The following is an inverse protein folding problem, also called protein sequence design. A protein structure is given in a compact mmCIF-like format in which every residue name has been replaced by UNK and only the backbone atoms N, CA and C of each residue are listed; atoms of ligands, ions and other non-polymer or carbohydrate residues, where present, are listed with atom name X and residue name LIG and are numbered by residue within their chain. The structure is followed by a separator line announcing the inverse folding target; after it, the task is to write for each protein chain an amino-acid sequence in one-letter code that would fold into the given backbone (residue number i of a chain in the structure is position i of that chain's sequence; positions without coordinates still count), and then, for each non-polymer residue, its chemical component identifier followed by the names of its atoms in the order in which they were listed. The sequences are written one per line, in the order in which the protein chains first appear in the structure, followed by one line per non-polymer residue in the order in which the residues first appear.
data_IF_802531160423
#
_entry.id   IF_802531160423
#
_cell.length_a   1.000
_cell.length_b   1.000
_cell.length_c   1.000
_cell.angle_alpha   90.00
_cell.angle_beta   90.00
_cell.angle_gamma   90.00
#
_symmetry.space_group_name_H-M   'P 1'
#
loop_
_entity.id
_entity.type
_entity.pdbx_description
1 polymer ?
#
# COMPACT_ATOMS: atom_id res chain seq x y z
N UNK A 1 -15.35 -13.95 -5.64
CA UNK A 1 -14.06 -14.70 -6.26
C UNK A 1 -12.57 -15.36 -5.14
N UNK A 2 -13.33 -16.54 -4.96
CA UNK A 2 -11.95 -16.93 -4.22
C UNK A 2 -10.51 -16.92 -4.08
N UNK A 3 -9.61 -15.83 -4.01
CA UNK A 3 -7.97 -16.02 -3.94
C UNK A 3 -7.38 -17.03 -3.18
N UNK A 4 -6.69 -17.60 -4.00
CA UNK A 4 -5.24 -18.56 -3.48
C UNK A 4 -4.49 -17.39 -2.65
N UNK A 5 -4.06 -17.51 -1.42
CA UNK A 5 -2.73 -17.10 -0.60
C UNK A 5 -1.55 -17.92 -0.72
N UNK A 6 -0.47 -17.77 -0.72
CA UNK A 6 0.46 -18.26 -0.97
C UNK A 6 0.93 -17.84 0.81
N UNK A 7 1.46 -19.10 1.62
CA UNK A 7 1.91 -18.85 2.78
C UNK A 7 3.43 -18.36 3.02
N UNK A 8 4.21 -17.10 3.94
CA UNK A 8 5.11 -17.16 4.19
C UNK A 8 6.12 -16.52 2.63
N UNK A 9 5.11 -15.72 2.62
CA UNK A 9 5.42 -14.52 1.42
C UNK A 9 5.16 -13.03 1.82
N UNK A 10 5.93 -12.54 1.10
CA UNK A 10 6.12 -11.12 0.91
C UNK A 10 4.85 -10.63 -0.64
N UNK A 11 4.22 -9.58 0.20
CA UNK A 11 2.51 -9.36 -0.73
C UNK A 11 3.22 -7.81 -1.03
N UNK A 12 2.90 -7.58 -1.89
CA UNK A 12 2.61 -6.00 -2.30
C UNK A 12 0.98 -6.07 -2.82
N UNK A 13 0.58 -4.65 -2.38
CA UNK A 13 -0.99 -4.71 -2.44
C UNK A 13 -1.23 -3.59 -2.85
N UNK A 14 -2.20 -3.15 -3.63
CA UNK A 14 -2.65 -1.58 -4.26
C UNK A 14 -4.43 -1.57 -3.88
N UNK A 15 -4.75 -0.88 -3.95
CA UNK A 15 -6.55 -0.82 -3.18
C UNK A 15 -6.44 1.07 -3.97
N UNK A 16 -7.02 1.46 -5.25
CA UNK A 16 -7.48 2.36 -5.90
C UNK A 16 -8.89 2.41 -5.29
N UNK A 17 -9.47 3.91 -5.74
CA UNK A 17 -10.60 4.25 -5.26
C UNK A 17 -10.85 4.17 -6.72
N UNK A 18 -12.90 3.63 -6.23
CA UNK A 18 -13.39 3.65 -8.02
C UNK A 18 -13.38 4.53 -8.65
N UNK A 19 -12.76 4.62 -10.23
CA UNK A 19 -12.40 5.02 -11.16
C UNK A 19 -11.43 6.02 -10.98
N UNK A 20 -10.54 5.58 -9.94
CA UNK A 20 -9.18 6.76 -9.43
C UNK A 20 -9.47 8.08 -8.84
N UNK A 21 -10.94 8.06 -8.37
CA UNK A 21 -11.24 9.56 -7.84
C UNK A 21 -10.71 9.65 -6.71
N UNK A 22 -10.25 10.86 -6.97
CA UNK A 22 -9.42 11.84 -5.69
C UNK A 22 -10.13 12.14 -4.10
N UNK A 23 -10.22 10.67 -3.63
CA UNK A 23 -11.97 10.87 -2.77
C UNK A 23 -10.97 11.70 -1.34
N UNK A 24 -9.67 11.59 -0.91
CA UNK A 24 -8.49 11.49 0.06
C UNK A 24 -7.45 12.75 -0.42
N UNK A 25 -8.13 14.01 -1.23
CA UNK A 25 -7.11 14.90 -1.33
C UNK A 25 -6.61 16.00 -0.07
N UNK A 26 -7.16 16.09 0.98
CA UNK A 26 -6.53 16.95 1.95
C UNK A 26 -6.02 15.91 3.24
N UNK A 27 -5.25 16.29 3.92
CA UNK A 27 -4.75 15.56 5.19
C UNK A 27 -5.60 14.83 5.93
N UNK A 28 -5.95 15.66 6.35
CA UNK A 28 -7.49 14.83 7.00
C UNK A 28 -7.82 13.76 6.78
N UNK A 29 -8.65 13.98 5.67
CA UNK A 29 -9.28 12.46 4.56
C UNK A 29 -8.45 11.44 4.82
N UNK A 30 -6.74 11.51 4.34
CA UNK A 30 -5.87 10.37 4.36
C UNK A 30 -5.62 9.92 5.61
N UNK A 31 -5.57 11.17 6.52
CA UNK A 31 -5.47 10.71 8.06
C UNK A 31 -6.11 10.03 8.32
N UNK A 32 -7.90 9.71 7.98
CA UNK A 32 -8.58 8.65 8.02
C UNK A 32 -7.59 7.19 7.95
N UNK A 33 -7.84 7.10 6.52
CA UNK A 33 -7.11 5.84 6.07
C UNK A 33 -5.68 5.43 7.01
N UNK A 34 -4.93 6.26 7.29
CA UNK A 34 -3.85 6.08 8.09
C UNK A 34 -4.00 5.45 9.78
N UNK A 35 -4.72 6.80 10.12
CA UNK A 35 -5.48 5.75 11.30
C UNK A 35 -5.48 4.27 11.26
N UNK A 36 -6.60 4.18 10.39
CA UNK A 36 -7.27 2.58 10.32
C UNK A 36 -6.24 1.87 10.07
N UNK A 37 -5.06 2.13 9.09
CA UNK A 37 -3.73 1.09 9.13
C UNK A 37 -3.20 1.15 9.84
N UNK A 38 -2.51 1.91 10.91
CA UNK A 38 -1.58 2.07 12.03
C UNK A 38 -2.88 0.60 12.78
N UNK A 39 -3.95 0.91 13.31
CA UNK A 39 -4.65 0.10 13.95
C UNK A 39 -5.23 -1.24 13.46
N UNK A 40 -4.97 -1.43 11.80
CA UNK A 40 -4.89 -2.92 11.35
C UNK A 40 -3.57 -3.55 11.46
N UNK A 41 -2.75 -2.91 11.45
CA UNK A 41 -1.04 -3.15 11.85
C UNK A 41 -0.87 -4.55 13.02
N UNK A 42 -1.40 -3.34 14.16
CA UNK A 42 -1.75 -4.18 15.64
C UNK A 42 -2.58 -5.09 15.76
N UNK A 43 -4.00 -4.71 14.96
CA UNK A 43 -4.99 -6.11 15.18
C UNK A 43 -4.48 -7.55 14.25
N UNK A 44 -4.15 -7.01 13.51
CA UNK A 44 -3.44 -8.40 12.66
C UNK A 44 -2.03 -8.82 12.95
N UNK A 45 -1.48 -8.24 13.50
CA UNK A 45 -0.19 -8.92 14.30
C UNK A 45 0.93 -8.70 13.12
N UNK A 46 0.73 -7.79 12.02
CA UNK A 46 1.69 -7.34 11.45
C UNK A 46 2.82 -6.69 12.02
N UNK A 47 3.91 -6.87 11.54
CA UNK A 47 5.31 -7.07 12.04
C UNK A 47 5.88 -5.74 11.75
N UNK A 48 5.94 -6.06 10.25
CA UNK A 48 6.40 -4.61 9.20
C UNK A 48 5.57 -4.03 8.15
N UNK A 49 4.99 -3.14 7.99
CA UNK A 49 4.35 -2.73 6.58
C UNK A 49 4.84 -1.59 6.34
N UNK A 50 5.38 -1.43 5.42
CA UNK A 50 5.67 -0.42 4.16
C UNK A 50 4.06 0.16 3.62
N UNK A 51 4.19 1.22 3.45
CA UNK A 51 2.87 2.15 3.16
C UNK A 51 2.84 3.42 2.42
N UNK A 52 1.99 3.47 1.54
CA UNK A 52 2.03 5.03 1.04
C UNK A 52 0.34 5.33 0.82
N UNK A 53 0.28 6.34 1.47
CA UNK A 53 -1.75 6.52 0.80
C UNK A 53 -1.53 8.13 -0.02
N UNK A 54 -2.07 8.11 -1.06
CA UNK A 54 -2.56 9.21 -2.08
C UNK A 54 -3.81 9.66 -1.92
N UNK A 55 -4.29 10.53 -3.02
CA UNK A 55 -5.74 10.88 -2.71
C UNK A 55 -6.73 10.13 -3.48
N UNK A 56 -6.02 8.96 -3.95
CA UNK A 56 -7.36 8.38 -5.39
C UNK A 56 -6.64 6.17 -4.89
N UNK A 57 -5.40 5.95 -3.76
CA UNK A 57 -4.80 4.75 -3.91
C UNK A 57 -4.34 4.99 -2.71
N UNK A 58 -3.92 3.31 -1.89
CA UNK A 58 -2.71 3.32 -1.35
C UNK A 58 -2.07 2.47 -1.30
N UNK A 59 -0.93 2.32 -1.11
CA UNK A 59 0.04 0.94 -1.25
C UNK A 59 0.46 0.01 -0.01
N UNK A 60 0.71 -1.60 0.22
CA UNK A 60 0.82 -1.69 1.22
C UNK A 60 1.93 -2.71 0.46
N UNK A 61 2.82 -3.18 1.27
CA UNK A 61 4.10 -3.81 1.57
C UNK A 61 4.11 -4.73 2.81
N UNK A 62 4.27 -6.18 2.85
CA UNK A 62 4.04 -6.03 4.05
C UNK A 62 4.69 -7.79 3.83
N UNK A 63 5.28 -8.46 4.98
CA UNK A 63 5.24 -10.17 5.01
C UNK A 63 4.35 -10.88 5.36
N UNK A 64 3.44 -11.90 5.33
CA UNK A 64 2.65 -12.80 6.14
C UNK A 64 2.86 -14.11 6.36
N UNK A 65 2.92 -14.97 7.26
CA UNK A 65 2.63 -16.48 7.48
C UNK A 65 1.48 -16.49 7.18
N UNK A 66 0.61 -15.88 7.13
CA UNK A 66 -0.97 -16.49 6.56
C UNK A 66 -1.40 -14.95 6.11
N UNK A 67 -1.59 -15.23 4.27
CA UNK A 67 -2.13 -14.26 4.11
C UNK A 67 -3.56 -13.95 3.98
N UNK A 68 -4.26 -15.30 4.31
CA UNK A 68 -5.70 -15.36 4.40
C UNK A 68 -6.28 -14.04 5.30
N UNK A 69 -5.11 -13.45 5.85
CA UNK A 69 -5.52 -12.38 6.58
C UNK A 69 -5.97 -11.19 5.79
N UNK A 70 -4.82 -11.17 4.30
CA UNK A 70 -5.65 -9.94 3.67
C UNK A 70 -6.45 -9.43 3.45
N UNK A 71 -7.61 -10.24 3.09
CA UNK A 71 -9.03 -9.76 2.72
C UNK A 71 -9.75 -8.97 3.92
N UNK A 72 -9.10 -9.37 5.23
CA UNK A 72 -9.94 -8.83 6.70
C UNK A 72 -9.36 -7.99 6.74
N UNK A 73 -8.10 -7.61 6.51
CA UNK A 73 -7.61 -6.89 7.10
C UNK A 73 -8.06 -5.38 6.04
N UNK A 74 -8.03 -5.65 4.61
CA UNK A 74 -8.23 -4.40 3.57
C UNK A 74 -9.85 -4.33 4.06
N UNK A 75 -10.68 -4.78 4.54
CA UNK A 75 -11.66 -4.70 4.73
C UNK A 75 -12.09 -3.72 6.23
N UNK A 76 -11.17 -4.49 6.93
CA UNK A 76 -11.28 -3.33 7.97
C UNK A 76 -10.51 -1.23 7.57
N UNK A 77 -9.57 -1.61 6.68
CA UNK A 77 -8.71 -0.30 6.72
C UNK A 77 -10.08 -0.01 5.49
N UNK A 78 -10.30 -0.31 4.33
CA UNK A 78 -10.97 0.27 3.19
C UNK A 78 -12.80 0.75 3.53
N UNK A 79 -13.22 -0.57 4.06
CA UNK A 79 -14.38 -0.14 4.94
C UNK A 79 -14.34 0.52 5.91
N UNK A 80 -13.50 0.59 6.66
CA UNK A 80 -14.09 1.44 8.08
C UNK A 80 -13.45 2.69 8.03
N UNK A 81 -11.99 3.16 6.78
CA UNK A 81 -12.47 4.46 6.03
C UNK A 81 -13.44 5.04 5.60
N UNK A 82 -14.08 3.99 4.51
CA UNK A 82 -15.21 4.72 3.56
C UNK A 82 -16.20 4.96 4.80
N UNK A 83 -16.71 4.41 5.81
CA UNK A 83 -17.61 4.56 6.80
C UNK A 83 -17.28 6.06 7.68
N UNK A 84 -15.92 6.22 7.72
CA UNK A 84 -15.78 7.64 8.39
C UNK A 84 -15.16 8.92 7.87
N UNK A 85 -14.94 8.20 5.94
CA UNK A 85 -14.89 9.37 4.97
C UNK A 85 -16.37 9.71 4.83
N UNK A 86 -17.52 8.66 4.58
CA UNK A 86 -18.58 9.03 4.20
C UNK A 86 -19.35 9.98 5.51
N UNK A 87 -19.59 9.59 6.76
CA UNK A 87 -19.66 10.44 7.55
C UNK A 87 -19.18 11.92 7.98
N UNK A 88 -18.09 11.99 7.71
CA UNK A 88 -17.36 13.32 7.49
C UNK A 88 -18.22 14.31 6.22
N UNK A 89 -18.22 13.35 5.92
CA UNK A 89 -18.58 14.15 4.27
C UNK A 89 -20.24 14.32 3.76
N UNK A 90 -20.95 14.10 4.56
CA UNK A 90 -22.15 13.55 4.66
C UNK A 90 -22.63 13.20 3.50
N UNK A 91 -22.19 11.98 2.53
CA UNK A 91 -22.56 11.05 1.37
C UNK A 91 -22.57 10.19 2.11
N UNK A 92 -23.08 9.04 0.60
CA UNK A 92 -23.02 8.10 0.95
C UNK A 92 -22.55 7.09 -0.60
N UNK A 93 -21.28 7.33 -0.55
CA UNK A 93 -20.31 6.51 -2.04
C UNK A 93 -19.46 5.25 -1.61
N UNK A 94 -19.60 4.31 -2.73
CA UNK A 94 -18.58 3.48 -2.87
C UNK A 94 -17.26 4.43 -3.21
N UNK A 95 -16.29 4.41 -1.90
CA UNK A 95 -15.33 4.66 -2.27
C UNK A 95 -13.88 3.69 -2.82
N UNK A 96 -13.73 3.10 -2.55
CA UNK A 96 -12.90 2.11 -2.48
C UNK A 96 -13.32 1.05 -4.04
N UNK A 97 -12.28 0.39 -4.97
CA UNK A 97 -12.08 -0.53 -6.03
C UNK A 97 -11.72 -1.68 -5.30
N UNK A 98 -11.93 -2.62 -6.47
CA UNK A 98 -10.92 -4.19 -6.34
C UNK A 98 -9.22 -3.98 -5.97
N UNK A 99 -8.79 -4.24 -5.26
CA UNK A 99 -7.79 -4.08 -4.45
C UNK A 99 -6.62 -5.69 -5.60
N UNK A 100 -5.77 -4.99 -6.19
CA UNK A 100 -4.73 -5.90 -6.51
C UNK A 100 -3.98 -6.57 -5.88
N UNK A 101 -3.32 -7.42 -6.00
CA UNK A 101 -2.11 -8.33 -5.22
C UNK A 101 -1.33 -9.26 -5.47
N UNK A 102 -0.27 -8.60 -5.04
CA UNK A 102 0.85 -9.29 -6.04
C UNK A 102 1.69 -10.36 -4.97
N UNK A 103 2.72 -11.37 -5.29
CA UNK A 103 3.49 -11.93 -4.42
C UNK A 103 5.32 -11.26 -5.10
N UNK A 104 5.94 -10.83 -4.20
CA UNK A 104 7.32 -10.68 -4.21
C UNK A 104 8.18 -11.50 -4.70
N UNK A 105 8.86 -12.17 -5.63
CA UNK A 105 9.33 -13.74 -5.60
C UNK A 105 10.71 -13.66 -5.15
N UNK A 106 11.44 -12.43 -4.81
CA UNK A 106 12.99 -12.90 -4.66
C UNK A 106 13.41 -11.26 -4.20
N UNK A 107 14.41 -11.80 -3.94
CA UNK A 107 15.40 -10.53 -2.85
C UNK A 107 15.57 -9.59 -3.11
N UNK A 108 16.11 -9.32 -4.49
CA UNK A 108 16.77 -8.60 -5.53
C UNK A 108 15.10 -7.35 -5.94
N UNK A 109 14.27 -7.75 -5.92
CA UNK A 109 12.98 -6.91 -5.81
C UNK A 109 12.42 -6.19 -5.12
N UNK A 110 12.56 -6.92 -3.37
CA UNK A 110 12.27 -6.72 -2.00
C UNK A 110 12.30 -5.26 -2.35
N UNK A 111 14.06 -4.31 -2.14
CA UNK A 111 14.05 -3.09 -2.58
C UNK A 111 13.62 -1.65 -3.09
N UNK A 112 13.38 -2.59 -4.53
CA UNK A 112 12.56 -1.82 -5.32
C UNK A 112 11.01 -1.61 -5.16
N UNK A 113 10.43 -2.64 -4.44
CA UNK A 113 9.74 -2.35 -4.24
C UNK A 113 9.16 -1.40 -3.00
N UNK A 114 9.78 -1.85 -1.98
CA UNK A 114 9.67 -0.74 -0.78
C UNK A 114 10.28 0.50 -1.19
N UNK A 115 11.14 1.13 -1.90
CA UNK A 115 11.58 2.35 -2.62
C UNK A 115 10.38 2.87 -3.43
N UNK A 116 9.60 1.79 -4.12
CA UNK A 116 8.64 2.20 -4.80
C UNK A 116 7.25 2.59 -3.75
N UNK A 117 6.80 1.88 -2.78
CA UNK A 117 5.79 2.01 -2.00
C UNK A 117 6.26 3.33 -1.10
N UNK A 118 7.48 3.42 -0.80
CA UNK A 118 7.47 4.06 0.51
C UNK A 118 7.83 5.70 -0.56
N UNK A 119 8.41 5.80 -1.49
CA UNK A 119 8.56 6.86 -2.68
C UNK A 119 7.44 7.71 -3.25
N UNK A 120 5.97 6.52 -3.76
CA UNK A 120 4.71 6.78 -4.47
C UNK A 120 4.24 8.65 -4.21
N UNK A 121 4.56 9.27 -2.78
CA UNK A 121 3.98 10.51 -2.79
C UNK A 121 5.05 11.42 -3.45
N UNK A 122 5.98 11.36 -3.88
CA UNK A 122 7.02 11.62 -4.68
C UNK A 122 6.62 11.46 -6.22
N UNK A 123 6.76 10.27 -6.06
CA UNK A 123 6.22 10.22 -7.92
C UNK A 123 4.81 10.90 -8.22
N UNK A 124 4.14 10.72 -7.12
CA UNK A 124 2.26 11.51 -7.82
C UNK A 124 2.52 13.03 -7.37
N UNK A 125 3.50 13.73 -7.37
CA UNK A 125 3.57 15.11 -6.91
C UNK A 125 2.65 15.66 -5.51
N UNK A 126 2.47 14.65 -4.73
CA UNK A 126 2.30 15.07 -3.19
C UNK A 126 2.86 16.10 -2.81
N UNK A 127 4.04 15.62 -2.69
CA UNK A 127 5.26 16.51 -2.52
C UNK A 127 6.84 16.77 -3.13
N UNK A 128 7.32 17.67 -3.46
CA UNK A 128 8.16 18.09 -4.20
C UNK A 128 9.49 17.39 -4.22
N UNK A 129 9.92 17.33 -3.05
CA UNK A 129 11.58 16.72 -3.06
C UNK A 129 11.48 15.34 -2.10
N UNK A 130 12.29 14.37 -2.57
CA UNK A 130 12.58 13.24 -1.25
C UNK A 130 12.90 13.53 0.05
N UNK A 131 13.66 14.24 -0.09
CA UNK A 131 13.61 14.86 1.84
C UNK A 131 12.53 15.45 2.71
N UNK A 132 11.55 15.44 1.76
CA UNK A 132 10.10 15.70 2.46
C UNK A 132 9.68 14.53 2.86
N UNK A 133 9.99 13.50 2.26
CA UNK A 133 9.06 12.00 3.06
C UNK A 133 9.63 12.03 4.22
N UNK A 134 10.81 12.63 4.88
CA UNK A 134 11.29 12.68 6.45
C UNK A 134 10.13 12.83 7.27
N UNK A 135 9.36 14.29 6.88
CA UNK A 135 8.19 14.67 7.59
C UNK A 135 6.70 14.28 7.31
N UNK A 136 6.67 14.05 6.00
CA UNK A 136 5.11 13.28 5.14
C UNK A 136 4.86 12.01 6.08
N UNK A 137 3.25 11.89 6.67
CA UNK A 137 3.18 11.07 7.68
C UNK A 137 2.52 9.94 6.71
N UNK A 138 2.10 9.98 5.20
CA UNK A 138 1.08 9.26 4.70
C UNK A 138 2.12 8.44 3.85
N UNK A 139 3.41 8.00 4.44
CA UNK A 139 4.74 6.79 3.81
C UNK A 139 5.32 6.88 4.95
N UNK A 140 5.70 5.54 4.62
CA UNK A 140 6.47 4.84 5.59
C UNK A 140 7.75 5.31 5.74
N UNK A 141 8.22 5.84 4.64
CA UNK A 141 9.70 6.37 4.66
C UNK A 141 10.36 6.82 6.03
N UNK A 142 9.74 7.69 7.01
CA UNK A 142 10.74 7.60 8.36
C UNK A 142 10.90 6.66 9.20
N UNK A 143 9.81 5.46 8.86
CA UNK A 143 10.10 4.73 9.62
C UNK A 143 11.39 3.67 9.26
N UNK A 144 11.20 3.57 7.84
CA UNK A 144 12.25 2.83 7.54
C UNK A 144 13.30 3.84 7.79
N UNK A 145 13.60 5.19 7.62
CA UNK A 145 15.00 6.14 7.64
C UNK A 145 15.12 5.79 8.69
N UNK A 146 14.43 5.72 10.19
CA UNK A 146 14.47 5.70 11.40
C UNK A 146 15.14 4.37 12.07
N UNK A 147 14.67 2.72 11.26
CA UNK A 147 14.90 1.49 11.65
C UNK A 147 16.36 1.20 11.11
N UNK A 148 16.73 1.72 9.64
CA UNK A 148 17.26 1.24 8.82
C UNK A 148 18.56 2.46 7.78
N UNK A 149 18.16 3.66 8.66
CA UNK A 149 19.25 4.71 7.81
C UNK A 149 18.61 5.55 7.21
N UNK A 150 18.76 7.00 7.20
CA UNK A 150 17.88 7.72 6.40
C UNK A 150 18.93 7.78 4.75
N UNK A 151 20.25 7.75 5.05
CA UNK A 151 20.56 7.60 3.32
C UNK A 151 19.99 6.44 2.62
N UNK A 152 20.26 5.08 3.17
CA UNK A 152 19.53 3.71 2.82
C UNK A 152 18.00 4.19 2.24
N UNK A 153 17.60 4.61 2.93
CA UNK A 153 15.88 5.09 2.53
C UNK A 153 15.76 5.95 1.48
N UNK A 154 16.66 6.69 1.26
CA UNK A 154 16.52 8.14 0.06
C UNK A 154 17.14 7.31 -1.02
N UNK A 155 18.22 6.03 -0.69
CA UNK A 155 18.54 5.24 -2.02
C UNK A 155 17.52 4.27 -2.70
N UNK A 156 16.74 3.92 -1.24
CA UNK A 156 15.59 2.82 -1.97
C UNK A 156 14.59 3.37 -2.93
N UNK A 157 14.25 4.86 -2.43
CA UNK A 157 13.17 5.63 -3.45
C UNK A 157 13.81 6.26 -4.52
N UNK A 158 15.29 6.84 -5.16
CA UNK A 158 15.71 6.85 -5.74
C UNK A 158 15.92 6.29 -6.69
N UNK A 159 16.50 4.86 -6.34
CA UNK A 159 16.41 3.82 -7.47
C UNK A 159 14.96 3.43 -7.93
N UNK A 160 14.46 3.55 -8.03
CA UNK A 160 12.97 3.73 -8.77
C UNK A 160 12.50 4.86 -9.24
N UNK A 161 13.05 5.98 -9.29
CA UNK A 161 12.30 7.17 -9.52
C UNK A 161 12.20 7.22 -11.18
N UNK A 162 11.28 7.51 -11.85
CA UNK A 162 11.00 7.58 -12.82
C UNK A 162 10.38 6.57 -13.66
N UNK A 163 10.11 5.20 -13.00
CA UNK A 163 9.37 3.73 -13.55
C UNK A 163 8.06 4.03 -13.03
N UNK A 164 7.12 4.26 -13.96
CA UNK A 164 5.55 4.42 -14.46
C UNK A 164 5.25 3.18 -13.62
N UNK A 165 4.09 3.30 -13.07
CA UNK A 165 3.50 1.66 -12.49
C UNK A 165 3.19 0.57 -13.52
N UNK A 166 2.98 0.94 -14.51
CA UNK A 166 3.19 -0.32 -15.46
C UNK A 166 4.10 -0.63 -15.65
N UNK A 167 5.33 0.09 -16.01
CA UNK A 167 6.75 -0.71 -16.09
C UNK A 167 7.23 -1.84 -14.54
N UNK A 168 6.99 -0.92 -13.60
CA UNK A 168 7.33 -1.85 -12.05
C UNK A 168 6.11 -2.60 -12.16
N UNK A 169 5.12 -3.09 -12.57
CA UNK A 169 4.14 -4.09 -12.57
C UNK A 169 4.51 -5.15 -13.02
N UNK A 170 4.50 -4.54 -14.44
CA UNK A 170 6.03 -5.84 -15.41
C UNK A 170 7.01 -6.65 -15.34
N UNK A 171 7.94 -5.68 -14.60
CA UNK A 171 9.46 -5.85 -14.28
C UNK A 171 9.31 -6.60 -12.87
N UNK A 172 9.01 -6.22 -11.62
CA UNK A 172 9.20 -6.31 -10.61
C UNK A 172 7.91 -7.64 -10.17
N UNK A 173 6.42 -7.79 -10.58
CA UNK A 173 5.60 -8.02 -9.64
C UNK A 173 5.25 -9.37 -10.99
N UNK A 174 4.96 -11.01 -9.85
CA UNK A 174 3.96 -11.66 -10.85
C UNK A 174 2.67 -11.48 -9.52
N UNK A 175 1.54 -11.67 -10.67
CA UNK A 175 0.31 -11.73 -10.35
C UNK A 175 -0.25 -12.75 -9.51
N UNK A 176 -0.30 -13.14 -8.36
CA UNK A 176 -1.14 -13.65 -7.71
C UNK A 176 -2.83 -13.84 -8.35
N UNK A 177 -2.75 -15.03 -9.55
CA UNK A 177 -4.16 -15.17 -9.82
C UNK A 177 -4.69 -16.37 -9.18
N UNK A 178 -5.75 -15.96 -8.35
CA UNK A 178 -6.75 -16.86 -7.60
C UNK A 178 -6.69 -18.54 -8.49
N UNK A 179 -6.13 -19.28 -8.14
CA UNK A 179 -6.10 -20.12 -8.84
C UNK A 179 -7.16 -21.11 -8.15
N UNK A 180 -8.05 -20.72 -9.47
CA UNK A 180 -9.44 -21.60 -9.32
C UNK A 180 -9.22 -23.70 -9.42
N UNK A 181 -9.22 -23.93 -8.25
CA UNK A 181 -9.08 -25.36 -8.37
C UNK A 181 -10.69 -25.76 -9.51
N UNK A 182 -10.05 -26.30 -10.49
CA UNK A 182 -11.49 -27.36 -11.17
C UNK A 182 -11.80 -28.81 -9.79
N UNK A 183 -12.96 -27.59 -9.22
CA UNK A 183 -13.40 -29.44 -8.77
C UNK A 183 -13.29 -30.34 -9.52
N UNK A 184 -12.70 -31.50 -9.31
CA UNK A 184 -12.74 -32.86 -9.74
C UNK A 184 -13.98 -33.33 -9.40
#
# INVERSE_FOLDING_TARGET
MSRYFLKDALYFITVPTVYHNDYFKLPGEKAIVLNRLINAIKRFGIEQMDYSIMSNHYHLLAYFDDANVIPKMLQYISGGSSFEHNRYREFKNTIWDEYHVYVASTDNIYDRIRGYVIGNPYKHGDIKTIEELTTYQFSSFRNVAQKEGKEYAIDLVSSVIGITEEEFNKLYLKKVVATRLKSV
#
